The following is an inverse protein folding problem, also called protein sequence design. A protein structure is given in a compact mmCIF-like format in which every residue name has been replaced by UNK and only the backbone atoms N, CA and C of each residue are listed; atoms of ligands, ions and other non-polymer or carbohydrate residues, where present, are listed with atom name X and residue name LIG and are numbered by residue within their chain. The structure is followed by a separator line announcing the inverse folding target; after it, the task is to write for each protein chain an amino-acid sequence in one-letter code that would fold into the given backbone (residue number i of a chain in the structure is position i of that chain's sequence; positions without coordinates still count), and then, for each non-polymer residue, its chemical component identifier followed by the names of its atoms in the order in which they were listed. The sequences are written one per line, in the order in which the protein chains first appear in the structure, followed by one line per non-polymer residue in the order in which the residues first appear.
data_IF_316807365593
#
_entry.id   IF_316807365593
#
_cell.length_a   1.000
_cell.length_b   1.000
_cell.length_c   1.000
_cell.angle_alpha   90.00
_cell.angle_beta   90.00
_cell.angle_gamma   90.00
#
_symmetry.space_group_name_H-M   'P 1'
#
loop_
_entity.id
_entity.type
_entity.pdbx_description
1 polymer ?
#
# COMPACT_ATOMS: atom_id res chain seq x y z
N UNK A 1 11.08 -19.84 -12.98
CA UNK A 1 10.62 -19.10 -13.21
C UNK A 1 9.11 -18.61 -11.97
N UNK A 2 9.19 -17.24 -11.50
CA UNK A 2 7.80 -17.32 -10.49
C UNK A 2 7.05 -16.49 -11.23
N UNK A 3 6.07 -17.09 -12.01
CA UNK A 3 4.66 -16.76 -12.85
C UNK A 3 4.17 -15.53 -12.23
N UNK A 4 3.93 -16.25 -10.77
CA UNK A 4 3.00 -14.80 -10.02
C UNK A 4 2.91 -13.40 -10.25
N UNK A 5 4.14 -12.84 -9.80
CA UNK A 5 4.60 -11.17 -10.34
C UNK A 5 4.08 -10.61 -12.12
N UNK A 6 4.33 -11.51 -12.35
CA UNK A 6 4.01 -11.08 -14.13
C UNK A 6 2.48 -11.21 -14.31
N UNK A 7 1.67 -11.89 -13.53
CA UNK A 7 0.12 -11.98 -13.68
C UNK A 7 -0.36 -10.75 -12.75
N UNK A 8 0.41 -10.69 -11.69
CA UNK A 8 -0.39 -9.36 -10.32
C UNK A 8 -0.38 -7.77 -11.62
N UNK A 9 1.16 -8.08 -12.11
CA UNK A 9 1.92 -6.83 -13.01
C UNK A 9 0.72 -6.71 -14.16
N UNK A 10 0.51 -7.38 -15.01
CA UNK A 10 -0.48 -6.93 -15.70
C UNK A 10 -1.86 -7.25 -15.58
N UNK A 11 -2.16 -7.34 -14.11
CA UNK A 11 -3.52 -7.06 -13.51
C UNK A 11 -3.60 -5.82 -13.26
N UNK A 12 -2.13 -5.32 -12.51
CA UNK A 12 -2.37 -3.65 -12.24
C UNK A 12 -2.21 -2.63 -13.00
N UNK A 13 -1.68 -2.97 -14.00
CA UNK A 13 -1.70 -2.14 -15.47
C UNK A 13 -2.95 -2.17 -16.02
N UNK A 14 -4.23 -3.39 -15.99
CA UNK A 14 -5.29 -3.07 -16.59
C UNK A 14 -6.50 -2.33 -15.74
N UNK A 15 -6.19 -1.51 -14.32
CA UNK A 15 -7.19 -0.99 -13.61
C UNK A 15 -6.70 0.20 -13.58
N UNK A 16 -7.94 0.62 -13.34
CA UNK A 16 -8.19 2.01 -13.32
C UNK A 16 -7.49 3.19 -12.70
N UNK A 17 -7.35 4.08 -12.71
CA UNK A 17 -5.99 4.78 -11.40
C UNK A 17 -6.66 4.57 -10.04
N UNK A 18 -8.15 5.27 -10.04
CA UNK A 18 -8.89 5.38 -8.76
C UNK A 18 -8.63 3.68 -8.00
N UNK A 19 -9.03 2.76 -8.83
CA UNK A 19 -9.14 1.43 -8.06
C UNK A 19 -7.45 1.09 -7.84
N UNK A 20 -6.42 1.43 -8.70
CA UNK A 20 -5.68 1.15 -8.75
C UNK A 20 -4.98 1.88 -7.21
N UNK A 21 -5.29 2.82 -6.97
CA UNK A 21 -4.88 3.51 -5.39
C UNK A 21 -5.47 2.83 -4.17
N UNK A 22 -6.80 2.31 -4.54
CA UNK A 22 -7.42 1.77 -3.35
C UNK A 22 -6.82 0.52 -3.05
N UNK A 23 -6.48 -0.31 -4.34
CA UNK A 23 -5.51 -1.50 -4.13
C UNK A 23 -4.42 -1.11 -3.78
N UNK A 24 -3.47 -0.30 -4.06
CA UNK A 24 -2.71 0.41 -3.05
C UNK A 24 -2.14 0.63 -1.83
N UNK A 25 -3.48 1.11 -1.38
CA UNK A 25 -3.68 0.98 0.16
C UNK A 25 -3.67 0.08 0.75
N UNK A 26 -4.38 -0.58 0.49
CA UNK A 26 -4.71 -2.02 0.95
C UNK A 26 -3.84 -3.49 1.16
N UNK A 27 -2.73 -3.07 -0.64
CA UNK A 27 -1.39 -3.89 -0.55
C UNK A 27 -0.33 -3.11 1.09
N UNK A 28 -0.29 -1.76 0.96
CA UNK A 28 0.50 -0.59 2.54
C UNK A 28 -0.11 -1.24 3.70
N UNK A 29 -1.62 -1.37 3.90
CA UNK A 29 -1.97 -1.63 4.93
C UNK A 29 -1.97 -3.17 5.51
N UNK A 30 -2.12 -4.07 4.64
CA UNK A 30 -1.67 -5.48 4.73
C UNK A 30 0.29 -5.58 5.41
N UNK A 31 0.64 -4.84 5.04
CA UNK A 31 1.92 -5.03 5.19
C UNK A 31 2.38 -4.37 6.35
N UNK A 32 1.95 -3.47 6.36
CA UNK A 32 2.07 -3.09 8.16
C UNK A 32 1.18 -3.40 8.74
N UNK A 33 0.15 -4.27 8.59
CA UNK A 33 -0.47 -5.09 9.89
C UNK A 33 0.51 -6.10 10.32
N UNK A 34 0.87 -7.05 9.27
CA UNK A 34 2.26 -8.00 9.45
C UNK A 34 3.26 -7.18 10.58
N UNK A 35 3.49 -6.37 9.88
CA UNK A 35 4.59 -5.89 10.96
C UNK A 35 4.22 -4.60 11.88
N UNK A 36 2.99 -5.34 12.53
CA UNK A 36 2.33 -3.50 13.41
C UNK A 36 2.84 -3.90 14.82
N UNK A 37 3.83 -5.13 15.42
CA UNK A 37 4.26 -5.35 16.24
C UNK A 37 6.03 -4.58 16.72
N UNK A 38 6.11 -4.18 15.66
CA UNK A 38 7.25 -2.77 15.74
C UNK A 38 7.16 -1.69 15.67
N UNK A 39 5.98 -1.72 15.38
CA UNK A 39 5.53 -0.08 15.07
C UNK A 39 5.62 0.30 16.40
N UNK A 40 5.82 1.44 16.31
CA UNK A 40 6.10 2.40 17.86
C UNK A 40 4.31 2.68 18.14
N UNK A 41 2.90 2.30 19.24
CA UNK A 41 1.50 2.32 18.89
C UNK A 41 1.35 3.92 18.33
N UNK A 42 1.49 4.97 19.01
CA UNK A 42 1.11 6.16 18.26
C UNK A 42 1.39 6.23 16.90
N UNK A 43 2.64 5.72 16.51
CA UNK A 43 3.16 5.69 14.92
C UNK A 43 2.23 4.72 14.12
N UNK A 44 1.93 3.19 14.50
CA UNK A 44 0.57 2.94 13.75
C UNK A 44 -1.00 3.27 13.91
N UNK A 45 -1.00 3.85 14.95
CA UNK A 45 -2.38 4.68 14.82
C UNK A 45 -2.37 5.62 14.41
N UNK A 46 -1.76 6.58 13.81
CA UNK A 46 -1.54 7.84 12.77
C UNK A 46 -1.38 7.24 11.60
N UNK A 47 -1.09 6.22 11.71
CA UNK A 47 -0.83 5.35 10.12
C UNK A 47 -2.35 5.03 9.28
N UNK A 48 -2.39 4.08 10.10
CA UNK A 48 -3.76 3.56 10.08
C UNK A 48 -5.28 4.74 9.69
N UNK A 49 -5.15 5.24 10.67
CA UNK A 49 -5.95 7.07 10.24
C UNK A 49 -5.40 7.58 8.94
N UNK A 50 -4.25 7.48 8.54
CA UNK A 50 -4.07 8.39 7.45
C UNK A 50 -4.22 7.62 5.97
N UNK A 51 -4.39 6.28 6.44
CA UNK A 51 -4.38 5.35 5.38
C UNK A 51 -5.93 5.22 4.86
N UNK A 52 -6.99 5.22 6.01
CA UNK A 52 -8.61 5.36 6.27
C UNK A 52 -8.88 6.34 5.67
N UNK A 53 -8.27 7.28 5.80
CA UNK A 53 -8.30 9.20 5.20
C UNK A 53 -8.55 9.28 3.89
N UNK A 54 -6.91 8.59 3.65
CA UNK A 54 -6.58 8.09 1.82
C UNK A 54 -7.22 7.48 1.31
N UNK A 55 -8.28 6.10 1.60
CA UNK A 55 -9.08 5.34 1.03
C UNK A 55 -10.45 6.23 0.66
N UNK A 56 -10.86 6.85 1.72
CA UNK A 56 -11.92 7.68 1.60
C UNK A 56 -12.07 9.01 0.54
N UNK A 57 -10.67 9.37 0.78
CA UNK A 57 -10.39 10.77 0.03
C UNK A 57 -10.36 10.44 -1.72
N UNK A 58 -9.35 9.00 -1.83
CA UNK A 58 -10.00 8.26 -3.14
C UNK A 58 -11.30 8.10 -3.52
N UNK A 59 -11.99 7.55 -2.86
CA UNK A 59 -13.29 7.38 -3.42
C UNK A 59 -14.06 7.98 -3.54
N UNK A 60 -14.06 9.04 -2.47
CA UNK A 60 -15.13 10.46 -2.86
C UNK A 60 -14.04 11.46 -4.38
N UNK A 61 -12.95 10.98 -4.79
CA UNK A 61 -12.61 12.08 -5.74
C UNK A 61 -11.70 13.25 -5.35
N UNK A 62 -11.66 13.58 -3.85
CA UNK A 62 -11.43 14.95 -3.41
C UNK A 62 -11.00 15.03 -1.76
N UNK A 63 -10.00 15.49 -1.59
CA UNK A 63 -9.10 16.03 -0.36
C UNK A 63 -10.38 16.55 0.98
N UNK A 64 -10.77 15.78 1.66
CA UNK A 64 -11.03 16.29 3.28
C UNK A 64 -10.64 16.66 3.89
N UNK A 65 -10.95 17.25 5.04
CA UNK A 65 -10.40 17.87 6.00
C UNK A 65 -9.80 16.81 7.23
N UNK A 66 -10.79 15.30 7.37
CA UNK A 66 -9.95 14.71 7.88
C UNK A 66 -8.69 13.87 7.42
N UNK A 67 -8.43 14.07 6.21
CA UNK A 67 -7.28 13.37 5.19
C UNK A 67 -5.95 14.58 5.69
N UNK A 68 -6.19 16.11 5.26
CA UNK A 68 -5.58 16.81 5.48
C UNK A 68 -4.97 17.33 7.37
N UNK A 69 -6.07 16.98 7.68
CA UNK A 69 -5.40 16.66 9.32
C UNK A 69 -4.53 15.43 9.61
N UNK A 70 -5.00 13.72 8.90
CA UNK A 70 -4.37 13.13 9.23
C UNK A 70 -2.87 13.03 8.50
N UNK A 71 -2.60 13.70 7.37
CA UNK A 71 -1.22 13.84 6.66
C UNK A 71 -0.56 14.49 7.58
N UNK A 72 -0.75 15.81 8.22
CA UNK A 72 -0.63 16.22 9.27
C UNK A 72 0.28 15.39 10.55
N UNK A 73 -0.35 14.99 10.86
CA UNK A 73 -0.48 13.59 12.04
C UNK A 73 0.39 12.90 11.92
N UNK A 74 0.28 12.21 10.69
CA UNK A 74 1.30 11.28 10.25
C UNK A 74 2.85 12.30 10.26
N UNK A 75 2.82 13.06 9.35
CA UNK A 75 4.14 13.21 9.40
C UNK A 75 4.71 14.51 10.56
N UNK A 76 4.31 14.53 11.79
CA UNK A 76 4.19 15.32 13.69
C UNK A 76 5.02 13.84 13.82
N UNK A 77 4.05 12.94 13.60
CA UNK A 77 4.60 11.42 14.31
C UNK A 77 6.13 10.76 13.59
N UNK A 78 6.19 11.04 12.48
CA UNK A 78 7.22 10.19 11.94
C UNK A 78 8.59 11.09 12.16
N UNK A 79 8.25 12.20 12.39
CA UNK A 79 9.62 13.42 12.60
C UNK A 79 9.89 12.75 14.31
N UNK A 80 9.03 12.37 15.07
CA UNK A 80 8.73 12.47 16.48
C UNK A 80 9.73 11.03 16.80
N UNK A 81 9.55 10.16 15.84
CA UNK A 81 9.93 9.09 16.60
C UNK A 81 11.21 8.47 16.09
N UNK A 82 11.97 9.12 14.56
CA UNK A 82 13.33 9.15 14.14
C UNK A 82 13.32 8.29 13.64
N UNK A 83 13.06 6.90 13.69
CA UNK A 83 13.31 5.53 12.20
C UNK A 83 11.99 5.96 11.76
N UNK A 84 12.51 6.76 9.90
CA UNK A 84 11.59 6.33 9.12
C UNK A 84 11.04 4.62 9.73
N UNK A 85 10.58 4.04 10.22
CA UNK A 85 9.94 2.44 10.20
C UNK A 85 9.31 2.33 8.74
N UNK A 86 10.29 1.69 7.90
CA UNK A 86 10.18 1.29 6.91
C UNK A 86 8.77 1.09 6.15
N UNK A 87 8.01 0.27 6.81
CA UNK A 87 6.49 -0.18 6.57
C UNK A 87 5.46 1.17 6.61
N UNK A 88 5.81 1.69 7.85
CA UNK A 88 5.03 3.56 7.72
C UNK A 88 5.16 3.80 6.21
N UNK A 89 6.45 4.19 5.82
CA UNK A 89 6.74 4.63 4.65
C UNK A 89 5.92 4.41 3.63
N UNK A 90 5.84 2.71 3.44
CA UNK A 90 5.38 2.52 2.55
C UNK A 90 3.81 2.65 2.43
N UNK A 91 2.83 2.91 3.88
CA UNK A 91 2.08 3.59 3.70
C UNK A 91 1.61 5.30 3.08
N UNK A 92 2.98 5.61 3.60
CA UNK A 92 2.78 6.88 3.09
C UNK A 92 2.70 7.17 1.47
N UNK A 93 3.54 6.37 1.12
CA UNK A 93 3.56 6.11 -0.45
C UNK A 93 2.50 5.72 -0.92
N UNK A 94 1.62 4.66 -0.44
CA UNK A 94 0.46 4.16 -0.74
C UNK A 94 -0.78 5.42 -1.26
N UNK A 95 -0.44 6.08 0.23
CA UNK A 95 -1.77 7.49 0.24
C UNK A 95 -1.04 8.80 -0.76
N UNK A 96 0.21 8.95 -1.10
CA UNK A 96 0.60 9.54 -1.90
C UNK A 96 0.34 9.34 -3.33
N UNK A 97 0.44 8.38 -3.87
CA UNK A 97 0.01 7.19 -4.78
C UNK A 97 -1.36 8.33 -5.25
N UNK A 98 -2.32 7.67 -4.32
CA UNK A 98 -3.73 7.65 -4.57
C UNK A 98 -4.31 9.52 -4.24
N UNK A 99 -3.74 9.97 -3.50
CA UNK A 99 -4.10 11.72 -3.02
C UNK A 99 -2.84 12.84 -2.94
N UNK A 100 -1.84 12.47 -3.77
CA UNK A 100 -1.34 13.44 -3.96
C UNK A 100 -1.45 14.98 -5.04
N UNK A 101 -2.19 14.90 -5.59
CA UNK A 101 -3.01 15.85 -6.48
C UNK A 101 -4.07 16.60 -5.90
N UNK A 102 -4.73 15.49 -5.07
CA UNK A 102 -5.77 16.30 -4.11
C UNK A 102 -5.37 17.38 -2.51
N UNK A 103 -4.27 16.55 -1.89
CA UNK A 103 -3.54 16.91 -1.27
C UNK A 103 -2.99 18.06 -2.30
N UNK A 104 -2.17 18.34 -2.18
CA UNK A 104 -1.70 20.10 -3.56
C UNK A 104 -2.92 21.03 -3.97
N UNK A 105 -4.02 20.49 -4.33
CA UNK A 105 -5.09 21.24 -4.74
C UNK A 105 -5.62 22.19 -3.39
N UNK A 106 -5.71 21.16 -2.60
CA UNK A 106 -6.14 21.74 -1.34
C UNK A 106 -5.08 22.49 -0.23
N UNK A 107 -3.81 22.65 -0.95
CA UNK A 107 -2.87 23.93 -0.44
C UNK A 107 -2.51 22.70 0.83
N UNK A 108 -2.89 21.92 0.90
CA UNK A 108 -2.04 20.92 2.14
C UNK A 108 -0.71 20.32 1.99
N UNK A 109 0.08 20.50 0.44
CA UNK A 109 1.18 20.12 0.24
C UNK A 109 1.63 20.86 -1.03
N UNK A 110 2.95 20.86 -0.70
CA UNK A 110 3.84 21.59 -2.02
C UNK A 110 3.79 20.72 -3.05
N UNK A 111 3.79 21.24 -4.46
CA UNK A 111 3.95 20.73 -5.42
C UNK A 111 5.43 20.35 -5.63
N UNK A 112 6.53 21.12 -5.03
CA UNK A 112 7.78 20.43 -4.77
C UNK A 112 8.33 18.91 -4.63
N UNK A 113 7.22 18.55 -3.60
CA UNK A 113 7.77 17.66 -2.90
C UNK A 113 6.98 16.72 -3.69
N UNK A 114 6.72 15.83 -5.15
CA UNK A 114 6.50 15.38 -5.98
C UNK A 114 6.83 14.15 -5.93
N UNK A 115 6.21 13.03 -5.19
CA UNK A 115 6.66 11.84 -5.29
C UNK A 115 5.39 10.83 -5.88
N UNK A 116 6.21 10.16 -7.46
CA UNK A 116 5.36 9.34 -8.44
C UNK A 116 5.43 7.86 -7.99
N UNK A 117 4.84 7.24 -6.69
CA UNK A 117 5.34 5.70 -6.83
C UNK A 117 3.99 5.05 -7.73
N UNK A 118 3.91 3.88 -8.36
CA UNK A 118 3.06 3.15 -9.13
C UNK A 118 3.03 2.17 -7.99
N UNK A 119 1.27 1.87 -8.23
CA UNK A 119 1.06 0.55 -7.49
C UNK A 119 1.44 -0.84 -7.41
N UNK A 120 2.01 -0.94 -8.51
CA UNK A 120 3.48 -1.99 -8.92
C UNK A 120 4.26 -2.16 -7.57
N UNK A 121 5.12 -0.71 -7.78
CA UNK A 121 6.26 -0.39 -6.97
C UNK A 121 5.79 -0.73 -5.73
N UNK A 122 4.43 -0.30 -5.21
CA UNK A 122 3.69 -0.48 -3.48
C UNK A 122 3.63 -1.49 -3.39
N UNK A 123 3.28 -2.58 -4.50
CA UNK A 123 3.06 -4.42 -4.61
C UNK A 123 4.59 -5.23 -4.28
N UNK A 124 5.28 -4.36 -4.79
CA UNK A 124 6.52 -5.28 -4.85
C UNK A 124 7.45 -4.74 -3.89
N UNK A 125 7.09 -3.21 -3.15
CA UNK A 125 7.98 -2.89 -1.85
C UNK A 125 6.88 -3.47 -0.87
N UNK A 126 5.50 -4.22 -1.00
CA UNK A 126 5.24 -4.69 0.30
C UNK A 126 5.54 -6.01 0.52
N UNK A 127 5.97 -6.79 -0.78
CA UNK A 127 6.39 -8.29 -0.85
C UNK A 127 7.67 -8.26 -0.23
N UNK A 128 8.63 -7.22 -0.35
CA UNK A 128 10.03 -7.01 -0.05
C UNK A 128 9.99 -6.73 1.62
N UNK A 129 9.07 -6.05 2.22
CA UNK A 129 9.20 -6.11 3.61
C UNK A 129 8.56 -7.02 4.21
N UNK A 130 7.49 -7.68 3.97
CA UNK A 130 6.98 -8.77 4.52
C UNK A 130 8.08 -10.43 4.19
N UNK A 131 8.61 -10.02 3.35
CA UNK A 131 9.88 -11.53 2.92
C UNK A 131 10.93 -11.09 4.20
N UNK A 132 11.25 -9.87 3.99
CA UNK A 132 12.55 -9.17 5.08
C UNK A 132 12.07 -9.48 6.58
N UNK A 133 10.66 -9.48 7.10
CA UNK A 133 10.44 -9.38 8.52
C UNK A 133 10.21 -10.99 8.56
N UNK A 134 9.95 -11.82 7.65
CA UNK A 134 9.70 -13.11 8.31
C UNK A 134 11.18 -13.98 8.21
N UNK A 135 11.70 -13.20 7.21
CA UNK A 135 13.43 -13.86 6.91
C UNK A 135 14.22 -13.33 8.66
N UNK A 136 13.93 -12.14 8.88
CA UNK A 136 14.06 -11.84 10.45
C UNK A 136 13.63 -12.29 11.47
N UNK A 137 12.57 -13.08 11.43
CA UNK A 137 11.63 -14.09 12.67
C UNK A 137 11.96 -15.39 12.53
N UNK A 138 12.55 -15.74 11.27
CA UNK A 138 13.39 -17.32 11.11
C UNK A 138 13.31 -18.03 12.73
N UNK A 139 12.95 -18.91 12.91
CA UNK A 139 13.74 -19.90 14.13
C UNK A 139 15.03 -19.96 13.81
N UNK A 140 15.86 -20.55 15.56
CA UNK A 140 17.41 -20.43 14.89
C UNK A 140 17.49 -21.50 14.31
N UNK A 141 18.84 -21.69 13.27
CA UNK A 141 18.84 -22.75 12.66
C UNK A 141 18.08 -22.96 11.45
N UNK A 142 17.12 -22.10 11.27
CA UNK A 142 16.54 -22.09 9.84
C UNK A 142 16.95 -21.21 8.97
N UNK A 143 16.81 -21.38 7.19
CA UNK A 143 16.89 -21.12 6.46
C UNK A 143 16.06 -19.34 5.97
N UNK A 144 17.29 -18.45 6.74
CA UNK A 144 16.43 -17.22 5.67
C UNK A 144 16.08 -16.73 4.76
N UNK A 145 17.01 -17.31 4.18
CA UNK A 145 17.03 -16.87 2.24
C UNK A 145 15.47 -18.15 2.13
N UNK A 146 15.23 -18.96 2.40
CA UNK A 146 13.94 -19.51 2.41
C UNK A 146 12.80 -19.11 2.82
N UNK A 147 12.95 -18.47 4.12
CA UNK A 147 12.01 -17.77 5.09
C UNK A 147 11.51 -16.64 3.94
N UNK A 148 12.29 -15.90 3.58
CA UNK A 148 12.11 -14.28 2.83
C UNK A 148 11.11 -14.60 1.39
N UNK A 149 12.07 -15.64 1.01
CA UNK A 149 11.30 -16.39 -0.31
C UNK A 149 9.81 -16.74 -0.57
N UNK A 150 9.72 -17.59 0.69
CA UNK A 150 8.16 -17.94 1.11
C UNK A 150 7.31 -17.25 1.36
N UNK A 151 7.94 -16.33 2.26
CA UNK A 151 6.18 -14.98 2.68
C UNK A 151 6.50 -14.36 1.75
N UNK A 152 7.71 -13.69 0.65
CA UNK A 152 7.31 -12.87 -0.70
C UNK A 152 6.50 -13.79 -1.59
N UNK A 153 6.19 -15.09 -1.88
CA UNK A 153 5.29 -15.78 -2.85
C UNK A 153 3.90 -15.84 -2.23
N UNK A 154 3.82 -15.95 -1.12
CA UNK A 154 2.67 -15.68 0.06
C UNK A 154 2.53 -14.69 -0.33
N UNK A 155 2.74 -13.24 -0.03
CA UNK A 155 1.97 -12.42 -0.39
C UNK A 155 1.38 -11.84 -1.23
N UNK A 156 2.64 -12.48 -2.59
CA UNK A 156 2.25 -12.07 -3.50
C UNK A 156 1.43 -12.88 -4.08
N UNK A 157 0.85 -13.98 -3.64
CA UNK A 157 -0.45 -14.51 -3.74
C UNK A 157 -1.85 -13.96 -2.55
N UNK A 158 -1.64 -13.29 -1.93
CA UNK A 158 -3.00 -12.87 -0.86
C UNK A 158 -2.97 -11.35 -2.22
N UNK A 159 -1.97 -10.91 -2.92
CA UNK A 159 -2.23 -9.43 -3.48
C UNK A 159 -2.95 -10.28 -4.30
N UNK A 160 -2.83 -11.23 -5.35
CA UNK A 160 -3.11 -11.63 -6.56
C UNK A 160 -4.69 -11.73 -6.25
N UNK A 161 -5.02 -12.55 -5.12
CA UNK A 161 -6.24 -13.37 -4.97
C UNK A 161 -7.21 -11.77 -4.78
N UNK A 162 -6.78 -10.71 -3.73
CA UNK A 162 -6.86 -9.90 -3.34
C UNK A 162 -7.62 -8.62 -4.79
N UNK A 163 -6.65 -8.59 -5.86
CA UNK A 163 -7.21 -7.94 -6.91
C UNK A 163 -8.29 -8.66 -7.99
N UNK A 164 -7.90 -9.80 -7.55
CA UNK A 164 -9.36 -10.73 -8.56
C UNK A 164 -10.67 -10.92 -7.91
N UNK A 165 -10.64 -10.51 -6.33
CA UNK A 165 -11.39 -10.02 -5.89
C UNK A 165 -12.50 -8.67 -5.58
N UNK A 166 -11.68 -7.90 -6.27
CA UNK A 166 -11.76 -6.45 -6.02
C UNK A 166 -12.42 -5.95 -7.74
N UNK A 167 -11.76 -6.58 -8.96
CA UNK A 167 -11.67 -6.18 -10.01
C UNK A 167 -12.42 -7.53 -10.44
N UNK A 168 -13.73 -6.85 -11.55
CA UNK A 168 -14.69 -7.55 -12.10
C UNK A 168 -14.29 -8.48 -13.16
N UNK A 169 -14.71 -9.60 -13.49
CA UNK A 169 -14.38 -10.23 -15.07
C UNK A 169 -14.70 -9.56 -16.08
N UNK A 170 -13.39 -9.21 -16.68
CA UNK A 170 -13.19 -8.33 -18.22
C UNK A 170 -14.07 -8.78 -18.91
N UNK A 171 -14.63 -10.50 -19.05
CA UNK A 171 -15.59 -10.95 -19.70
C UNK A 171 -17.28 -11.01 -19.23
N UNK A 172 -17.08 -10.53 -18.15
CA UNK A 172 -18.74 -10.49 -17.75
C UNK A 172 -19.71 -8.70 -18.31
N UNK A 173 -19.16 -8.35 -19.30
CA UNK A 173 -19.19 -6.79 -19.75
C UNK A 173 -20.21 -6.62 -20.74
N UNK A 174 -20.62 -7.71 -21.26
CA UNK A 174 -20.52 -7.92 -23.14
C UNK A 174 -22.29 -8.98 -23.19
N UNK A 175 -23.07 -8.73 -22.54
CA UNK A 175 -24.27 -9.58 -23.03
C UNK A 175 -25.61 -8.83 -22.61
N UNK A 176 -25.90 -7.14 -23.53
CA UNK A 176 -26.78 -6.57 -23.05
C UNK A 176 -27.03 -5.21 -24.07
N UNK A 177 -26.76 -5.33 -25.44
CA UNK A 177 -27.30 -4.54 -26.39
C UNK A 177 -27.70 -5.42 -27.54
N UNK A 178 -28.69 -6.08 -27.77
CA UNK A 178 -29.14 -6.72 -28.76
C UNK A 178 -30.71 -6.44 -29.02
#
# INVERSE_FOLDING_TARGET
MIVLPNRLNELLNDVDEQRAALIAVDFAEHAIQIQASLVHPRLLEVTTEYLSAGREAISAGRAHQRLIHADEEYFRASWEFASRFEPTQLGNSAVMFGCQRMLEEAGARSKAARVNPTCQYIARTAQSHVGRWHAKHAAEGADRRRADRAARWEEARWQLLHVISLVPNPFEGGDGEA
#
